data_IF_326082281244
#
_entry.id   IF_326082281244
#
_cell.length_a   1.000
_cell.length_b   1.000
_cell.length_c   1.000
_cell.angle_alpha   90.00
_cell.angle_beta   90.00
_cell.angle_gamma   90.00
#
_symmetry.space_group_name_H-M   'P 1'
#
loop_
_entity.id
_entity.type
_entity.pdbx_description
1 polymer ?
#
# COMPACT_ATOMS: atom_id res chain seq x y z
N UNK A 1 -42.44 -3.39 9.86
CA UNK A 1 -40.59 -3.94 10.64
C UNK A 1 -40.56 -4.56 9.58
N UNK A 2 -39.24 -3.49 8.80
CA UNK A 2 -37.95 -4.76 8.07
C UNK A 2 -36.84 -3.71 8.40
N UNK A 3 -35.79 -4.73 9.25
CA UNK A 3 -34.49 -4.78 9.94
C UNK A 3 -33.43 -3.90 9.16
N UNK A 4 -33.09 -2.64 9.65
CA UNK A 4 -32.05 -2.53 8.61
C UNK A 4 -30.73 -3.20 9.55
N UNK A 5 -29.36 -3.79 9.08
CA UNK A 5 -29.16 -4.82 9.71
C UNK A 5 -27.80 -5.34 9.13
N UNK A 6 -27.37 -4.58 7.93
CA UNK A 6 -27.02 -4.62 6.81
C UNK A 6 -25.04 -4.18 6.73
N UNK A 7 -25.18 -2.59 7.15
CA UNK A 7 -24.15 -1.95 7.15
C UNK A 7 -23.00 -2.04 8.53
N UNK A 8 -23.54 -2.61 9.89
CA UNK A 8 -22.65 -2.98 10.75
C UNK A 8 -21.32 -3.94 10.10
N UNK A 9 -21.56 -4.88 9.71
CA UNK A 9 -20.65 -6.08 9.18
C UNK A 9 -19.88 -6.20 7.92
N UNK A 10 -20.34 -5.51 6.81
CA UNK A 10 -19.17 -4.73 6.26
C UNK A 10 -17.68 -3.76 6.58
N UNK A 11 -18.60 -2.92 7.26
CA UNK A 11 -17.53 -1.84 8.26
C UNK A 11 -16.56 -2.72 8.91
N UNK A 12 -17.05 -3.60 9.30
CA UNK A 12 -16.79 -4.06 11.33
C UNK A 12 -15.32 -5.27 10.59
N UNK A 13 -15.63 -5.24 8.86
CA UNK A 13 -14.61 -6.13 8.43
C UNK A 13 -13.98 -5.93 8.04
N UNK A 14 -14.08 -4.32 7.20
CA UNK A 14 -13.08 -3.26 6.43
C UNK A 14 -12.52 -2.69 7.41
N UNK A 15 -12.53 -2.84 8.65
CA UNK A 15 -11.75 -2.06 9.82
C UNK A 15 -10.71 -2.86 10.06
N UNK A 16 -11.28 -4.51 10.47
CA UNK A 16 -10.28 -5.56 11.07
C UNK A 16 -9.74 -5.95 9.98
N UNK A 17 -9.82 -6.25 8.51
CA UNK A 17 -8.80 -6.06 7.23
C UNK A 17 -7.78 -5.13 7.35
N UNK A 18 -8.13 -3.84 7.79
CA UNK A 18 -6.87 -2.63 7.42
C UNK A 18 -5.54 -3.03 8.28
N UNK A 19 -5.89 -3.34 9.72
CA UNK A 19 -4.41 -3.56 10.59
C UNK A 19 -3.92 -5.02 10.02
N UNK A 20 -4.77 -6.17 9.66
CA UNK A 20 -4.15 -7.47 9.21
C UNK A 20 -3.55 -6.92 7.49
N UNK A 21 -4.09 -6.16 7.15
CA UNK A 21 -3.47 -5.83 5.77
C UNK A 21 -1.61 -4.91 5.96
N UNK A 22 -1.80 -4.25 6.82
CA UNK A 22 -0.87 -4.03 7.29
C UNK A 22 0.42 -4.32 7.94
N UNK A 23 0.30 -5.52 8.59
CA UNK A 23 0.86 -6.36 8.70
C UNK A 23 1.71 -7.33 7.71
N UNK A 24 0.39 -8.00 6.93
CA UNK A 24 0.63 -8.58 5.38
C UNK A 24 2.14 -7.67 4.80
N UNK A 25 1.70 -6.33 4.28
CA UNK A 25 2.50 -5.34 3.77
C UNK A 25 3.69 -5.44 4.69
N UNK A 26 4.14 -5.61 6.01
CA UNK A 26 5.20 -5.53 6.41
C UNK A 26 6.13 -6.69 6.32
N UNK A 27 5.26 -7.53 6.40
CA UNK A 27 5.67 -8.92 6.39
C UNK A 27 6.63 -9.23 5.05
N UNK A 28 5.60 -9.06 3.91
CA UNK A 28 5.86 -9.41 2.23
C UNK A 28 7.47 -8.21 2.34
N UNK A 29 7.36 -6.44 2.99
CA UNK A 29 8.60 -5.62 2.59
C UNK A 29 9.93 -6.85 3.46
N UNK A 30 9.35 -7.32 4.66
CA UNK A 30 10.78 -7.92 5.30
C UNK A 30 11.01 -8.90 4.60
N UNK A 31 10.30 -10.17 4.79
CA UNK A 31 10.52 -11.23 3.68
C UNK A 31 11.67 -10.39 2.20
N UNK A 32 11.24 -9.63 1.36
CA UNK A 32 11.90 -9.34 0.35
C UNK A 32 13.19 -8.24 0.94
N UNK A 33 13.25 -7.55 1.76
CA UNK A 33 14.24 -6.97 2.26
C UNK A 33 15.44 -8.35 3.07
N UNK A 34 14.80 -9.16 3.52
CA UNK A 34 16.04 -9.70 4.50
C UNK A 34 16.73 -10.92 3.46
N UNK A 35 15.66 -10.93 2.21
CA UNK A 35 16.57 -11.77 1.09
C UNK A 35 16.73 -11.56 0.10
N UNK A 36 17.03 -10.38 -0.08
CA UNK A 36 18.18 -9.38 -0.99
C UNK A 36 19.81 -8.81 0.22
N UNK A 37 19.41 -8.89 1.14
CA UNK A 37 19.84 -8.47 2.26
C UNK A 37 21.32 -10.09 2.10
N UNK A 38 20.61 -11.39 2.59
CA UNK A 38 21.07 -12.63 2.06
C UNK A 38 21.83 -12.75 1.28
N UNK A 39 21.10 -12.39 -0.17
CA UNK A 39 21.79 -12.85 -1.45
C UNK A 39 22.88 -11.84 -1.97
N UNK A 40 23.10 -10.79 -1.42
CA UNK A 40 24.09 -9.69 -1.20
C UNK A 40 25.16 -9.96 -1.06
N UNK A 41 25.12 -10.40 0.58
CA UNK A 41 25.43 -10.88 1.65
C UNK A 41 26.85 -11.99 1.22
N UNK A 42 25.90 -12.89 0.69
CA UNK A 42 26.90 -14.33 0.20
C UNK A 42 27.64 -13.87 -1.09
N UNK A 43 27.12 -13.02 -1.78
CA UNK A 43 27.82 -12.02 -3.39
C UNK A 43 29.30 -11.61 -2.76
N UNK A 44 29.14 -10.90 -1.70
CA UNK A 44 29.91 -9.72 -1.39
C UNK A 44 31.71 -10.26 -0.91
N UNK A 45 31.52 -11.80 -0.74
CA UNK A 45 32.58 -12.41 0.39
C UNK A 45 33.75 -13.06 -1.59
N UNK A 46 33.20 -13.08 -2.46
CA UNK A 46 34.08 -13.46 -3.68
C UNK A 46 32.85 -12.83 -4.93
N UNK A 47 33.04 -11.22 -4.94
CA UNK A 47 32.25 -10.69 -6.23
C UNK A 47 32.85 -10.98 -8.13
N UNK A 48 34.25 -11.54 -7.82
CA UNK A 48 34.75 -12.47 -8.61
C UNK A 48 33.77 -13.08 -8.98
N UNK A 49 33.11 -14.52 -8.22
CA UNK A 49 32.25 -15.24 -8.58
C UNK A 49 30.89 -15.20 -9.33
N UNK A 50 30.66 -13.81 -8.44
CA UNK A 50 29.23 -13.02 -9.56
C UNK A 50 29.44 -12.60 -10.68
N UNK A 51 30.46 -12.07 -11.17
CA UNK A 51 30.60 -11.98 -12.35
C UNK A 51 31.05 -13.03 -13.14
N UNK A 52 31.45 -14.17 -12.91
CA UNK A 52 31.72 -15.26 -13.52
C UNK A 52 30.13 -15.85 -13.66
N UNK A 53 29.38 -15.95 -12.64
CA UNK A 53 28.11 -16.53 -12.64
C UNK A 53 26.98 -15.59 -14.36
N UNK A 54 27.07 -14.17 -13.90
CA UNK A 54 26.19 -13.50 -15.05
C UNK A 54 26.87 -13.74 -16.21
N UNK A 55 28.30 -13.83 -16.38
CA UNK A 55 28.49 -14.59 -17.70
C UNK A 55 28.10 -16.02 -18.44
N UNK A 56 27.47 -16.77 -17.12
CA UNK A 56 27.27 -18.29 -17.53
C UNK A 56 25.80 -17.83 -18.03
N UNK A 57 25.32 -16.75 -17.87
CA UNK A 57 23.87 -16.68 -18.75
C UNK A 57 24.16 -16.10 -20.52
N UNK A 58 25.45 -16.01 -20.62
CA UNK A 58 25.25 -15.21 -22.30
C UNK A 58 24.37 -14.62 -22.57
N UNK A 59 23.66 -13.70 -22.17
CA UNK A 59 23.31 -12.69 -22.41
C UNK A 59 23.44 -11.18 -22.54
N UNK A 60 24.61 -11.06 -21.51
CA UNK A 60 25.11 -9.56 -21.32
C UNK A 60 26.85 -9.47 -22.35
N UNK A 61 26.92 -8.22 -23.08
CA UNK A 61 28.40 -8.61 -23.29
C UNK A 61 29.39 -8.18 -22.23
N UNK A 62 30.18 -8.43 -22.25
CA UNK A 62 31.31 -8.49 -20.72
C UNK A 62 31.46 -7.86 -20.03
N UNK A 63 31.74 -6.47 -20.65
CA UNK A 63 31.64 -5.13 -19.51
C UNK A 63 30.46 -4.97 -18.93
N UNK A 64 29.13 -5.26 -19.64
CA UNK A 64 27.81 -4.91 -18.88
C UNK A 64 28.05 -6.23 -18.35
N UNK A 65 28.16 -7.33 -18.38
CA UNK A 65 28.51 -8.48 -17.35
C UNK A 65 29.12 -8.21 -16.07
N UNK A 66 30.57 -7.76 -16.21
CA UNK A 66 31.25 -7.08 -15.25
C UNK A 66 30.53 -6.21 -14.53
N UNK A 67 30.26 -5.01 -15.04
CA UNK A 67 29.35 -4.16 -14.13
C UNK A 67 27.88 -4.43 -13.54
N UNK A 68 27.51 -5.55 -13.80
CA UNK A 68 26.50 -6.15 -13.18
C UNK A 68 26.86 -7.04 -11.99
N UNK A 69 27.96 -8.09 -12.47
CA UNK A 69 28.39 -8.82 -11.12
C UNK A 69 28.88 -8.16 -10.38
N UNK A 70 29.74 -6.98 -10.21
CA UNK A 70 30.25 -5.87 -9.30
C UNK A 70 29.11 -5.32 -8.32
N UNK A 71 27.89 -4.96 -9.73
CA UNK A 71 26.84 -3.74 -8.78
C UNK A 71 26.04 -4.34 -8.44
N UNK A 72 25.14 -5.50 -8.40
CA UNK A 72 24.38 -6.22 -7.77
C UNK A 72 24.54 -6.50 -7.02
N UNK A 73 25.27 -7.03 -5.82
CA UNK A 73 25.82 -7.38 -4.88
C UNK A 73 25.48 -6.50 -3.43
N UNK A 74 25.70 -4.91 -4.16
CA UNK A 74 25.74 -3.94 -3.24
C UNK A 74 24.66 -3.32 -3.15
N UNK A 75 24.11 -3.14 -4.61
CA UNK A 75 22.60 -3.07 -5.23
C UNK A 75 21.52 -3.54 -3.91
N UNK A 76 21.56 -5.39 -4.28
CA UNK A 76 20.99 -5.90 -3.19
C UNK A 76 20.80 -5.19 -1.56
N UNK A 77 22.38 -5.22 -0.67
CA UNK A 77 22.69 -4.95 0.52
C UNK A 77 21.64 -3.78 0.55
N UNK A 78 22.11 -2.63 -0.30
CA UNK A 78 21.32 -1.01 0.20
C UNK A 78 19.96 -1.37 0.05
N UNK A 79 19.31 -1.76 -0.99
CA UNK A 79 18.13 -1.97 -1.03
C UNK A 79 16.91 -2.45 -0.01
N UNK A 80 17.81 -3.95 0.20
CA UNK A 80 17.20 -4.57 1.70
C UNK A 80 17.32 -3.98 2.92
N UNK A 81 18.72 -3.03 2.99
CA UNK A 81 18.65 -2.20 4.45
C UNK A 81 17.46 -1.16 3.95
N UNK A 82 17.48 -0.34 3.36
CA UNK A 82 16.28 0.74 3.42
C UNK A 82 15.05 -0.14 2.76
N UNK A 83 14.30 -1.24 2.66
CA UNK A 83 13.19 -1.75 2.97
C UNK A 83 13.20 -2.00 4.82
N UNK A 84 14.48 -2.86 5.17
CA UNK A 84 14.21 -3.55 6.23
C UNK A 84 13.74 -1.42 7.61
N UNK A 85 14.60 -0.76 6.91
CA UNK A 85 14.62 0.62 7.85
C UNK A 85 12.86 1.83 7.71
N UNK A 86 12.59 0.89 6.04
CA UNK A 86 10.78 1.35 5.97
C UNK A 86 11.78 3.18 5.32
N UNK A 87 12.43 3.30 4.48
CA UNK A 87 12.83 4.21 3.89
C UNK A 87 12.78 4.13 2.60
N UNK A 88 12.28 4.89 1.88
CA UNK A 88 11.73 5.28 0.38
C UNK A 88 11.21 3.34 -0.26
N UNK A 89 10.30 3.55 0.78
CA UNK A 89 9.94 1.88 0.91
C UNK A 89 9.10 1.90 -0.40
N UNK A 90 8.41 2.61 -1.14
CA UNK A 90 7.99 2.24 -2.66
C UNK A 90 8.78 2.35 -3.54
N UNK A 91 9.49 3.28 -3.89
CA UNK A 91 10.37 3.28 -5.08
C UNK A 91 11.53 2.55 -4.48
N UNK A 92 12.22 1.82 -3.53
CA UNK A 92 12.94 0.84 -3.08
C UNK A 92 12.12 -0.17 -3.51
N UNK A 93 10.86 -0.98 -3.22
CA UNK A 93 10.82 -1.90 -3.42
C UNK A 93 10.22 -1.72 -5.22
N UNK A 94 9.81 -0.90 -5.78
CA UNK A 94 9.59 -0.77 -7.57
C UNK A 94 10.94 -1.39 -7.73
N UNK A 95 12.08 -1.03 -7.26
CA UNK A 95 13.47 -1.67 -7.58
C UNK A 95 14.00 -2.95 -7.57
N UNK A 96 13.60 -3.25 -6.84
CA UNK A 96 13.74 -4.44 -6.17
C UNK A 96 12.44 -5.10 -6.93
N UNK A 97 11.32 -5.22 -6.95
CA UNK A 97 10.76 -5.62 -7.97
C UNK A 97 11.31 -5.90 -9.38
N UNK A 98 12.14 -4.53 -9.95
CA UNK A 98 12.68 -4.65 -10.96
C UNK A 98 13.84 -6.11 -10.83
N UNK A 99 14.48 -5.74 -10.11
CA UNK A 99 15.47 -7.07 -9.71
C UNK A 99 15.28 -8.34 -10.14
N UNK A 100 14.05 -8.31 -9.23
CA UNK A 100 13.53 -9.93 -9.42
C UNK A 100 12.72 -10.05 -10.95
N UNK A 101 12.25 -9.31 -11.65
CA UNK A 101 12.00 -9.93 -12.86
C UNK A 101 13.20 -9.91 -13.91
N UNK A 102 14.32 -9.02 -13.60
CA UNK A 102 15.73 -9.14 -14.16
C UNK A 102 16.30 -10.62 -14.23
N UNK A 103 15.77 -11.53 -12.54
CA UNK A 103 16.41 -12.89 -12.82
C UNK A 103 15.77 -13.62 -12.88
N UNK A 104 14.03 -13.92 -13.05
CA UNK A 104 13.26 -14.72 -13.42
C UNK A 104 13.14 -14.29 -14.84
N UNK A 105 13.62 -13.48 -15.84
CA UNK A 105 13.71 -13.41 -17.39
C UNK A 105 15.05 -13.91 -17.45
N UNK A 106 16.43 -13.99 -16.67
CA UNK A 106 18.05 -14.40 -17.04
C UNK A 106 17.23 -15.75 -16.56
N UNK A 107 16.63 -16.39 -15.53
CA UNK A 107 16.44 -17.82 -15.33
C UNK A 107 15.39 -18.71 -16.82
N UNK A 108 14.47 -17.73 -16.59
CA UNK A 108 13.66 -18.43 -17.52
C UNK A 108 14.77 -18.57 -19.11
N UNK A 109 15.46 -17.60 -19.58
CA UNK A 109 15.95 -17.63 -20.62
C UNK A 109 17.31 -18.88 -20.36
N UNK A 110 17.45 -19.81 -19.44
CA UNK A 110 19.21 -20.30 -19.65
C UNK A 110 18.34 -21.53 -19.98
N UNK A 111 17.30 -21.74 -18.99
CA UNK A 111 16.35 -23.04 -18.79
C UNK A 111 15.74 -23.09 -20.47
N UNK A 112 14.75 -21.67 -20.60
CA UNK A 112 14.56 -22.60 -22.46
C UNK A 112 15.68 -22.45 -23.47
N UNK A 113 17.23 -22.14 -23.41
CA UNK A 113 17.91 -22.35 -23.93
C UNK A 113 18.91 -23.92 -23.70
N UNK A 114 18.59 -24.47 -22.38
CA UNK A 114 18.12 -25.48 -22.12
C UNK A 114 20.65 -24.96 -21.30
N UNK A 115 21.03 -24.23 -21.00
CA UNK A 115 21.96 -24.10 -20.57
C UNK A 115 21.71 -25.12 -19.22
N UNK A 116 23.26 -25.39 -18.44
CA UNK A 116 23.49 -25.96 -17.11
C UNK A 116 24.31 -25.13 -16.61
N UNK A 117 23.62 -24.34 -15.80
CA UNK A 117 24.02 -23.37 -14.76
C UNK A 117 24.04 -23.54 -13.53
N UNK A 118 24.42 -22.79 -12.40
CA UNK A 118 24.21 -22.53 -11.13
C UNK A 118 23.34 -21.45 -11.32
N UNK A 119 22.45 -20.79 -11.11
CA UNK A 119 21.93 -19.37 -11.10
C UNK A 119 22.43 -18.51 -10.47
N UNK A 120 23.13 -18.80 -9.16
CA UNK A 120 24.18 -17.93 -8.73
C UNK A 120 23.46 -16.67 -7.67
N UNK A 121 22.00 -17.11 -7.58
CA UNK A 121 21.50 -15.89 -6.98
C UNK A 121 21.20 -16.03 -5.37
N UNK A 122 22.19 -16.99 -4.94
CA UNK A 122 22.53 -16.73 -3.49
C UNK A 122 23.89 -17.34 -3.41
N UNK A 123 24.92 -17.20 -4.19
CA UNK A 123 26.10 -17.36 -4.10
C UNK A 123 26.14 -18.21 -5.20
N UNK A 124 27.87 -18.35 -5.49
CA UNK A 124 28.26 -19.47 -6.68
C UNK A 124 28.82 -19.17 -7.94
N UNK A 125 29.51 -20.08 -8.72
CA UNK A 125 30.20 -19.04 -10.06
C UNK A 125 29.30 -19.45 -11.01
N UNK A 126 28.44 -19.84 -11.23
CA UNK A 126 27.86 -20.72 -12.30
C UNK A 126 27.99 -21.97 -12.58
N UNK A 127 29.12 -22.41 -12.05
CA UNK A 127 29.18 -23.88 -12.77
C UNK A 127 28.44 -25.03 -11.37
N UNK A 128 27.73 -25.98 -12.29
CA UNK A 128 27.07 -26.97 -11.85
C UNK A 128 28.57 -28.17 -11.56
N UNK A 129 28.35 -28.72 -10.40
CA UNK A 129 29.12 -29.99 -10.66
C UNK A 129 28.79 -30.71 -11.00
N UNK A 130 29.72 -32.24 -11.36
CA UNK A 130 29.50 -33.03 -12.42
C UNK A 130 28.17 -34.20 -11.88
N UNK A 131 27.20 -34.16 -12.67
CA UNK A 131 25.93 -35.22 -12.12
C UNK A 131 25.04 -34.44 -11.29
N UNK A 132 25.00 -33.03 -11.24
CA UNK A 132 24.08 -32.49 -10.66
C UNK A 132 22.99 -31.61 -12.02
N UNK A 133 21.40 -31.56 -11.66
CA UNK A 133 20.56 -31.23 -12.55
C UNK A 133 20.27 -29.16 -12.06
N UNK A 134 20.44 -28.58 -12.52
CA UNK A 134 19.96 -27.11 -12.22
C UNK A 134 18.41 -27.06 -11.95
N UNK A 135 18.14 -26.44 -10.56
CA UNK A 135 17.03 -26.24 -9.97
C UNK A 135 16.24 -24.83 -10.32
N UNK A 136 16.28 -25.24 -11.77
CA UNK A 136 15.53 -23.70 -12.28
C UNK A 136 13.80 -23.38 -11.36
N UNK A 137 13.20 -24.77 -11.49
CA UNK A 137 12.03 -24.56 -11.03
C UNK A 137 11.74 -24.18 -9.83
N UNK A 138 12.67 -24.39 -9.15
CA UNK A 138 12.40 -23.70 -7.39
C UNK A 138 13.16 -22.28 -7.27
N UNK A 139 13.97 -21.99 -8.34
CA UNK A 139 14.37 -20.67 -8.26
C UNK A 139 13.54 -19.86 -9.05
N UNK A 140 13.12 -19.58 -9.99
CA UNK A 140 11.70 -19.29 -10.49
C UNK A 140 10.56 -18.99 -9.83
N UNK A 141 10.13 -20.12 -9.09
CA UNK A 141 9.07 -20.23 -8.30
C UNK A 141 9.36 -18.72 -6.73
N UNK A 142 10.77 -18.80 -6.38
CA UNK A 142 11.12 -17.87 -5.05
C UNK A 142 10.64 -16.80 -5.68
N UNK A 143 11.52 -16.55 -6.76
CA UNK A 143 11.68 -15.00 -7.52
C UNK A 143 10.62 -14.61 -8.21
N UNK A 144 9.49 -15.22 -8.40
CA UNK A 144 8.36 -14.72 -8.42
C UNK A 144 7.52 -14.26 -7.16
N UNK A 145 7.74 -15.24 -6.30
CA UNK A 145 7.14 -15.06 -5.22
C UNK A 145 7.81 -13.46 -4.63
N UNK A 146 8.90 -13.70 -4.83
CA UNK A 146 9.44 -12.18 -4.15
C UNK A 146 9.31 -11.07 -4.95
N UNK A 147 9.06 -11.23 -6.24
CA UNK A 147 8.55 -9.91 -6.79
C UNK A 147 7.19 -10.25 -7.07
N UNK A 148 5.80 -10.96 -6.26
CA UNK A 148 4.55 -10.63 -6.13
C UNK A 148 4.52 -9.50 -4.70
N UNK A 149 5.57 -10.40 -3.48
CA UNK A 149 5.99 -9.31 -2.81
C UNK A 149 6.28 -7.93 -2.59
N UNK A 150 7.05 -7.99 -3.68
CA UNK A 150 7.75 -6.39 -4.41
C UNK A 150 6.35 -5.66 -4.45
N UNK A 151 5.44 -6.15 -5.61
CA UNK A 151 4.73 -5.68 -6.22
C UNK A 151 3.28 -5.04 -5.19
N UNK A 152 3.37 -6.13 -4.66
CA UNK A 152 2.26 -5.50 -3.16
C UNK A 152 2.89 -4.28 -2.13
N UNK A 153 4.19 -4.68 -1.93
CA UNK A 153 4.75 -3.00 -1.04
C UNK A 153 4.56 -2.10 -1.95
N UNK A 154 4.34 -2.31 -3.31
CA UNK A 154 4.22 -0.79 -3.86
C UNK A 154 3.16 -0.67 -4.31
N UNK A 155 1.97 -1.52 -4.14
CA UNK A 155 0.84 -1.38 -4.50
C UNK A 155 0.09 -0.78 -3.12
N UNK A 156 0.12 -1.48 -2.17
CA UNK A 156 -0.49 -1.15 -0.75
C UNK A 156 0.08 -0.10 -0.19
N UNK A 157 -0.48 0.48 0.75
CA UNK A 157 -0.01 1.29 1.61
C UNK A 157 0.88 0.95 2.88
N UNK A 158 2.06 1.84 2.64
CA UNK A 158 3.11 1.52 3.55
C UNK A 158 2.99 1.01 4.75
N UNK A 159 3.58 0.04 5.18
CA UNK A 159 2.87 -0.91 6.60
C UNK A 159 3.27 -0.07 7.91
N UNK A 160 3.02 -0.57 9.06
CA UNK A 160 2.90 0.28 10.58
C UNK A 160 4.01 0.62 11.06
N UNK A 161 5.50 -0.11 10.37
CA UNK A 161 6.62 0.29 11.06
C UNK A 161 7.94 0.69 9.36
N UNK A 162 7.03 1.45 8.47
CA UNK A 162 7.83 2.63 7.71
C UNK A 162 8.02 3.42 8.30
N UNK A 163 9.22 4.08 8.14
CA UNK A 163 9.65 5.12 8.82
C UNK A 163 9.12 6.11 7.62
N UNK A 164 9.09 5.99 6.70
CA UNK A 164 8.13 6.69 5.46
C UNK A 164 6.65 7.31 6.43
N UNK A 165 6.18 6.60 6.73
CA UNK A 165 5.15 7.13 8.02
C UNK A 165 4.98 8.33 8.84
N UNK A 166 6.39 7.67 9.74
CA UNK A 166 6.91 8.87 10.66
C UNK A 166 7.58 10.25 10.39
N UNK A 167 7.89 9.82 9.06
CA UNK A 167 8.49 10.85 8.39
C UNK A 167 7.12 11.75 7.39
N UNK A 168 6.51 11.65 7.06
CA UNK A 168 5.16 11.71 6.16
C UNK A 168 5.81 12.32 4.98
N UNK A 169 6.57 11.21 4.77
CA UNK A 169 7.21 10.81 2.93
C UNK A 169 5.83 9.85 2.17
N UNK A 170 5.22 9.60 2.95
CA UNK A 170 3.88 8.75 2.31
C UNK A 170 2.89 10.15 2.64
N UNK A 171 3.00 10.59 0.96
CA UNK A 171 1.57 11.80 0.93
C UNK A 171 0.37 11.66 1.61
N UNK A 172 0.21 12.77 2.09
CA UNK A 172 -0.83 12.90 3.19
C UNK A 172 -2.19 11.74 2.32
N UNK A 173 -2.82 11.01 3.01
CA UNK A 173 -3.69 9.95 2.47
C UNK A 173 -4.76 11.10 1.50
N UNK A 174 -4.83 10.80 0.62
CA UNK A 174 -5.79 11.52 -0.09
C UNK A 174 -6.97 11.19 0.27
N UNK A 175 -7.44 12.37 0.91
CA UNK A 175 -9.02 12.57 1.41
C UNK A 175 -10.24 11.19 0.25
N UNK A 176 -9.73 10.33 0.39
CA UNK A 176 -11.02 9.82 0.00
C UNK A 176 -11.85 8.97 1.12
N UNK A 177 -12.07 10.08 1.99
CA UNK A 177 -13.92 9.72 2.08
C UNK A 177 -14.13 11.16 2.73
N UNK A 178 -14.47 12.04 1.85
CA UNK A 178 -15.10 13.25 2.03
C UNK A 178 -16.66 12.89 3.00
N UNK A 179 -16.37 13.29 4.57
CA UNK A 179 -16.87 14.03 5.18
C UNK A 179 -16.57 15.11 5.76
N UNK A 180 -17.36 16.32 5.04
CA UNK A 180 -16.82 17.60 5.73
C UNK A 180 -16.71 17.46 7.40
N UNK A 181 -15.71 18.17 8.20
CA UNK A 181 -15.65 18.05 9.63
C UNK A 181 -17.44 18.54 10.33
N UNK A 182 -18.13 17.69 10.82
CA UNK A 182 -19.18 17.90 11.00
C UNK A 182 -19.37 18.97 12.63
N UNK A 183 -17.82 19.17 12.79
CA UNK A 183 -18.25 19.98 14.03
C UNK A 183 -18.93 21.36 13.69
N UNK A 184 -18.66 22.12 12.40
CA UNK A 184 -19.63 23.33 11.79
C UNK A 184 -21.53 23.10 11.67
N UNK A 185 -21.59 21.95 11.38
CA UNK A 185 -23.03 21.43 10.95
C UNK A 185 -23.88 21.61 12.03
N UNK A 186 -23.43 21.50 13.30
CA UNK A 186 -23.99 21.80 14.79
C UNK A 186 -24.47 22.90 15.00
N UNK A 187 -23.45 24.01 14.91
CA UNK A 187 -23.76 25.22 14.61
C UNK A 187 -24.48 25.72 13.87
N UNK A 188 -24.23 25.97 12.24
CA UNK A 188 -24.95 26.31 11.51
C UNK A 188 -26.73 25.69 12.02
N UNK A 189 -26.74 24.46 12.07
CA UNK A 189 -28.10 23.98 12.49
C UNK A 189 -28.72 25.39 14.04
N UNK A 190 -27.77 25.19 14.87
CA UNK A 190 -28.01 26.06 16.06
C UNK A 190 -28.52 27.47 15.87
N UNK A 191 -27.42 28.20 14.72
CA UNK A 191 -27.89 29.38 14.10
C UNK A 191 -29.34 29.60 13.52
N UNK A 192 -29.64 28.90 12.66
CA UNK A 192 -30.44 28.34 11.43
C UNK A 192 -31.92 28.41 12.39
N UNK A 193 -31.60 27.34 13.96
CA UNK A 193 -32.92 27.42 14.54
C UNK A 193 -33.18 28.20 15.41
N UNK A 194 -32.49 29.22 15.59
CA UNK A 194 -32.59 30.74 16.06
C UNK A 194 -33.54 32.01 15.63
N UNK A 195 -32.84 32.28 14.14
CA UNK A 195 -33.62 32.72 13.23
C UNK A 195 -34.47 32.74 12.86
N UNK A 196 -35.22 31.14 12.72
CA UNK A 196 -36.78 30.60 12.43
C UNK A 196 -37.43 31.02 13.40
N UNK A 197 -37.66 31.84 14.73
CA UNK A 197 -38.84 31.98 15.58
C UNK A 197 -39.37 33.49 14.90
N UNK A 198 -40.47 33.18 14.31
CA UNK A 198 -41.94 34.41 13.49
C UNK A 198 -41.73 35.25 14.48
N UNK A 199 -41.60 36.72 14.63
CA UNK A 199 -42.01 37.87 15.40
C UNK A 199 -43.65 37.82 15.28
N UNK A 200 -44.25 37.79 16.25
CA UNK A 200 -44.95 38.03 16.41
C UNK A 200 -46.22 38.61 15.83
N UNK A 201 -47.43 39.20 15.37
CA UNK A 201 -47.93 40.22 14.76
C UNK A 201 -48.47 40.79 15.51
N UNK A 202 -48.09 42.68 15.72
CA UNK A 202 -48.24 43.34 16.65
C UNK A 202 -49.35 44.55 15.22
N UNK A 203 -51.09 43.72 16.05
CA UNK A 203 -51.88 44.61 15.80
C UNK A 203 -52.36 46.23 16.31
N UNK A 204 -52.51 46.67 15.61
CA UNK A 204 -52.43 48.23 15.84
C UNK A 204 -53.83 48.13 14.87
N UNK A 205 -54.40 49.73 15.67
CA UNK A 205 -55.95 50.06 15.35
C UNK A 205 -57.08 50.63 14.42
N UNK A 206 -58.02 49.14 14.19
CA UNK A 206 -58.97 49.62 13.43
C UNK A 206 -60.53 50.31 14.27
N UNK A 207 -60.26 51.78 13.53
CA UNK A 207 -61.60 52.26 13.77
C UNK A 207 -63.44 51.78 13.27
N UNK A 208 -64.40 52.59 14.12
CA UNK A 208 -65.38 52.20 13.45
C UNK A 208 -66.04 52.44 12.34
N UNK A 209 -67.24 52.29 11.78
CA UNK A 209 -68.55 52.49 12.56
C UNK A 209 -69.49 52.10 12.75
N UNK A 210 -70.43 52.24 13.52
CA UNK A 210 -71.77 52.52 13.78
C UNK A 210 -72.87 50.87 13.25
N UNK A 211 -73.62 50.91 14.57
CA UNK A 211 -74.76 50.95 14.16
C UNK A 211 -76.12 49.53 15.25
N UNK A 212 -76.98 50.07 15.91
CA UNK A 212 -77.96 49.24 16.47
C UNK A 212 -78.05 48.16 16.75
N UNK A 213 -78.11 47.59 18.24
CA UNK A 213 -79.39 47.89 18.87
C UNK A 213 -80.37 46.06 19.01
N UNK A 214 -80.45 45.68 20.44
CA UNK A 214 -81.23 44.70 20.78
C UNK A 214 -81.13 43.49 20.95
N UNK A 215 -81.22 42.91 21.83
CA UNK A 215 -81.87 43.18 22.96
C UNK A 215 -82.37 41.74 24.10
N UNK A 216 -82.51 41.68 25.04
CA UNK A 216 -83.06 40.57 26.01
C UNK A 216 -82.21 39.34 26.10
N UNK A 217 -81.37 38.93 27.86
CA UNK A 217 -82.24 38.42 28.66
C UNK A 217 -82.26 36.48 28.31
N UNK A 218 -82.16 35.33 28.63
CA UNK A 218 -82.09 35.41 30.71
C UNK A 218 -81.55 33.59 30.73
N UNK A 219 -81.39 33.43 31.59
CA UNK A 219 -81.98 32.24 32.62
C UNK A 219 -80.61 31.30 32.04
N UNK A 220 -80.02 30.78 33.44
CA UNK A 220 -79.99 29.53 34.12
C UNK A 220 -80.33 28.18 33.52
N UNK A 221 -79.69 27.14 33.58
CA UNK A 221 -79.34 25.96 34.13
C UNK A 221 -78.47 25.03 33.40
#
# INVERSE_FOLDING_TARGET
MVQLASGTSVSERLQTAKPALSWVTTAARLVLAGVLIVAGAMKIGAPALSVQAVRAYQLLPDGLATAFGYGLPVLEIILGLLLVVGLLTRPVAAVGGVLMAMFIVGIASAWARGLRIDCGCFGGDGSLAAGQDPNYFWELLRDIGLFACAAWTVIKPPGRLALDSALGLTGPPEAEDGDPPSEGLHEARAEAASEARPEGPSVGPSVGPSGSRSGGEDVRR
#
